data_IF_203848582262
#
_entry.id   IF_203848582262
#
_cell.length_a   1.000
_cell.length_b   1.000
_cell.length_c   1.000
_cell.angle_alpha   90.00
_cell.angle_beta   90.00
_cell.angle_gamma   90.00
#
_symmetry.space_group_name_H-M   'P 1'
#
loop_
_entity.id
_entity.type
_entity.pdbx_description
1 polymer ?
#
# COMPACT_ATOMS: atom_id res chain seq x y z
N UNK A 1 -45.29 -33.83 57.37
CA UNK A 1 -43.73 -33.52 57.47
C UNK A 1 -43.18 -33.57 56.20
N UNK A 2 -43.27 -32.37 55.61
CA UNK A 2 -43.27 -31.94 53.84
C UNK A 2 -41.88 -31.54 53.65
N UNK A 3 -41.24 -32.03 52.94
CA UNK A 3 -39.88 -31.34 52.78
C UNK A 3 -40.19 -31.35 51.49
N UNK A 4 -40.07 -29.13 50.99
CA UNK A 4 -40.06 -28.79 49.96
C UNK A 4 -38.46 -28.84 49.53
N UNK A 5 -38.53 -29.14 48.39
CA UNK A 5 -37.30 -29.33 47.43
C UNK A 5 -36.70 -28.17 46.57
N UNK A 6 -36.47 -27.08 46.83
CA UNK A 6 -36.06 -25.85 45.61
C UNK A 6 -35.30 -25.99 44.85
N UNK A 7 -35.47 -26.39 43.38
CA UNK A 7 -34.91 -26.59 42.24
C UNK A 7 -34.67 -24.86 41.94
N UNK A 8 -33.13 -24.78 42.10
CA UNK A 8 -32.72 -23.41 41.38
C UNK A 8 -32.09 -23.46 40.10
N UNK A 9 -32.59 -22.93 39.26
CA UNK A 9 -32.33 -22.87 37.57
C UNK A 9 -31.36 -21.93 37.58
N UNK A 10 -30.17 -22.23 37.79
CA UNK A 10 -29.20 -21.20 37.17
C UNK A 10 -29.01 -21.20 35.59
N UNK A 11 -29.84 -19.94 35.74
CA UNK A 11 -29.96 -19.54 33.65
C UNK A 11 -28.22 -19.18 33.52
N UNK A 12 -27.27 -19.86 32.58
CA UNK A 12 -26.12 -19.30 32.37
C UNK A 12 -26.52 -18.30 30.87
N UNK A 13 -26.44 -16.97 31.02
CA UNK A 13 -26.46 -16.19 29.86
C UNK A 13 -25.03 -16.71 29.38
N UNK A 14 -25.21 -17.26 27.98
CA UNK A 14 -23.97 -17.12 26.92
C UNK A 14 -24.17 -16.19 26.73
N UNK A 15 -23.51 -14.91 26.47
CA UNK A 15 -23.32 -14.21 25.54
C UNK A 15 -22.27 -14.45 24.75
N UNK A 16 -23.00 -14.81 23.23
CA UNK A 16 -22.64 -14.98 22.06
C UNK A 16 -22.06 -13.19 21.59
N UNK A 17 -20.41 -13.42 21.76
CA UNK A 17 -19.65 -12.60 21.46
C UNK A 17 -20.13 -12.82 19.46
N UNK A 18 -20.67 -12.29 18.97
CA UNK A 18 -20.52 -12.17 17.56
C UNK A 18 -19.16 -11.33 16.99
N UNK A 19 -18.17 -12.08 17.23
CA UNK A 19 -17.02 -11.34 16.26
C UNK A 19 -18.10 -11.33 15.09
N UNK A 20 -17.36 -9.87 14.67
CA UNK A 20 -17.69 -8.97 13.23
C UNK A 20 -17.04 -9.75 12.50
N UNK A 21 -16.92 -10.51 11.36
CA UNK A 21 -16.54 -11.11 10.55
C UNK A 21 -15.82 -9.73 9.48
N UNK A 22 -14.57 -10.10 8.90
CA UNK A 22 -14.13 -8.35 7.94
C UNK A 22 -14.94 -8.21 6.43
N UNK A 23 -15.15 -7.78 7.14
CA UNK A 23 -16.35 -7.01 5.52
C UNK A 23 -15.77 -6.54 4.27
N UNK A 24 -15.92 -7.91 3.48
CA UNK A 24 -15.21 -7.68 2.06
C UNK A 24 -16.47 -7.32 1.47
N UNK A 25 -16.27 -6.23 0.35
CA UNK A 25 -16.92 -5.87 -1.20
C UNK A 25 -15.93 -5.70 -1.93
N UNK A 26 -16.53 -5.74 -3.24
CA UNK A 26 -16.10 -4.92 -4.48
C UNK A 26 -16.13 -3.52 -4.10
N UNK A 27 -15.09 -2.45 -4.48
CA UNK A 27 -15.57 -1.22 -4.94
C UNK A 27 -16.69 -0.98 -6.24
N UNK A 28 -16.15 -1.57 -6.89
CA UNK A 28 -17.73 -1.84 -8.27
C UNK A 28 -17.36 -3.22 -8.60
N UNK A 29 -18.89 -3.52 -9.20
CA UNK A 29 -19.07 -4.75 -10.07
C UNK A 29 -19.24 -4.33 -11.66
N UNK A 30 -19.79 -3.16 -12.00
CA UNK A 30 -19.43 -2.51 -13.77
C UNK A 30 -17.92 -1.51 -14.02
N UNK A 31 -17.70 -0.93 -14.98
CA UNK A 31 -16.50 -0.64 -15.02
C UNK A 31 -16.38 -0.06 -16.46
N UNK A 32 -16.25 1.19 -16.59
CA UNK A 32 -15.71 1.26 -17.82
C UNK A 32 -14.15 1.11 -18.77
N UNK A 33 -13.48 0.24 -18.41
CA UNK A 33 -12.86 -0.35 -18.39
C UNK A 33 -12.39 -1.64 -17.57
N UNK A 34 -11.92 -3.02 -18.81
CA UNK A 34 -12.00 -4.05 -18.24
C UNK A 34 -10.96 -4.87 -17.60
N UNK A 35 -9.38 -3.44 -17.11
CA UNK A 35 -8.65 -4.23 -16.23
C UNK A 35 -7.81 -2.92 -15.74
N UNK A 36 -7.90 -3.16 -14.17
CA UNK A 36 -7.74 -2.60 -13.19
C UNK A 36 -6.08 -3.01 -12.08
N UNK A 37 -5.81 -2.42 -11.29
CA UNK A 37 -4.57 -2.26 -10.65
C UNK A 37 -4.17 -1.03 -10.05
N UNK A 38 -3.22 -1.07 -8.92
CA UNK A 38 -2.42 -0.56 -8.20
C UNK A 38 -4.22 0.58 -7.15
N UNK A 39 -4.05 -0.10 -6.40
CA UNK A 39 -5.34 1.09 -5.66
C UNK A 39 -4.12 1.69 -4.60
N UNK A 40 -4.69 2.86 -3.89
CA UNK A 40 -4.24 3.27 -2.96
C UNK A 40 -5.65 4.00 -2.12
N UNK A 41 -5.70 4.33 -0.96
CA UNK A 41 -6.98 4.79 -0.31
C UNK A 41 -7.01 5.93 0.87
N UNK A 42 -7.23 6.34 1.10
CA UNK A 42 -7.77 7.55 2.19
C UNK A 42 -8.74 7.81 2.55
N UNK A 43 -8.76 7.82 4.04
CA UNK A 43 -10.15 8.30 4.64
C UNK A 43 -9.97 10.56 4.94
N UNK A 44 -11.18 10.78 4.60
CA UNK A 44 -11.73 12.12 4.50
C UNK A 44 -12.13 12.55 5.41
N UNK A 45 -11.88 14.05 5.56
CA UNK A 45 -12.17 14.00 7.22
C UNK A 45 -13.77 14.34 7.42
N UNK A 46 -14.62 14.38 6.65
CA UNK A 46 -16.03 13.76 7.04
C UNK A 46 -16.34 12.54 7.23
N UNK A 47 -15.31 11.23 7.53
CA UNK A 47 -15.47 9.97 7.79
C UNK A 47 -15.40 9.32 6.26
N UNK A 48 -15.95 9.72 5.44
CA UNK A 48 -16.03 8.88 3.21
C UNK A 48 -14.19 8.37 3.91
N UNK A 49 -14.21 7.49 2.95
CA UNK A 49 -12.96 6.97 1.92
C UNK A 49 -12.97 7.29 0.44
N UNK A 50 -11.88 7.91 -0.02
CA UNK A 50 -11.51 7.86 -1.17
C UNK A 50 -11.03 6.91 -1.50
N UNK A 51 -11.15 6.03 -2.90
CA UNK A 51 -9.75 5.27 -3.38
C UNK A 51 -9.54 5.65 -4.94
N UNK A 52 -8.71 5.35 -5.40
CA UNK A 52 -8.20 5.85 -6.41
C UNK A 52 -7.27 4.33 -7.34
N UNK A 53 -7.33 4.21 -8.24
CA UNK A 53 -6.84 2.93 -9.15
C UNK A 53 -6.26 3.47 -10.51
N UNK A 54 -5.34 2.98 -11.08
CA UNK A 54 -5.60 3.19 -12.55
C UNK A 54 -6.11 1.77 -13.47
N UNK A 55 -6.99 2.16 -14.78
CA UNK A 55 -7.84 1.42 -15.55
C UNK A 55 -8.01 1.71 -16.87
N UNK A 56 -7.84 0.54 -17.32
CA UNK A 56 -7.55 0.90 -19.32
C UNK A 56 -8.06 -0.69 -19.68
N UNK A 57 -7.61 -0.47 -20.93
CA UNK A 57 -7.91 -1.99 -21.75
C UNK A 57 -6.93 -3.21 -21.10
N UNK A 58 -5.59 -3.02 -20.97
CA UNK A 58 -4.86 -3.43 -20.26
C UNK A 58 -3.81 -2.49 -19.47
N UNK A 59 -3.20 -2.93 -18.39
CA UNK A 59 -1.74 -2.57 -17.78
C UNK A 59 -0.94 -1.42 -19.10
N UNK A 60 -0.46 -0.78 -19.33
CA UNK A 60 0.64 0.34 -19.86
C UNK A 60 -0.12 0.44 -21.47
N UNK A 61 -1.29 0.41 -21.42
CA UNK A 61 -2.07 0.89 -22.73
C UNK A 61 -2.33 2.51 -22.69
N UNK A 62 -2.15 2.34 -24.00
CA UNK A 62 -2.38 4.49 -23.85
C UNK A 62 -3.84 4.98 -23.54
N UNK A 63 -4.59 4.17 -23.44
CA UNK A 63 -5.98 4.54 -22.25
C UNK A 63 -6.13 4.39 -21.35
N UNK A 64 -4.86 4.10 -20.53
CA UNK A 64 -4.85 4.02 -18.52
C UNK A 64 -4.86 4.92 -18.47
N UNK A 65 -5.82 5.39 -17.53
CA UNK A 65 -6.19 6.37 -16.33
C UNK A 65 -6.53 6.36 -15.19
N UNK A 66 -6.72 7.31 -14.54
CA UNK A 66 -6.98 7.49 -13.28
C UNK A 66 -8.45 7.30 -12.47
N UNK A 67 -8.66 6.23 -12.06
CA UNK A 67 -9.33 6.38 -12.09
C UNK A 67 -10.27 6.22 -9.99
N UNK A 68 -11.59 6.95 -9.99
CA UNK A 68 -11.59 6.91 -8.24
C UNK A 68 -13.27 6.54 -7.58
N UNK A 69 -12.98 5.98 -6.59
CA UNK A 69 -14.85 5.51 -5.98
C UNK A 69 -14.20 6.25 -4.46
N UNK A 70 -15.83 6.49 -4.01
CA UNK A 70 -16.07 7.37 -2.61
C UNK A 70 -16.81 6.18 -2.45
N UNK A 71 -16.81 5.96 -0.68
CA UNK A 71 -17.36 5.31 -0.05
C UNK A 71 -17.97 6.40 1.18
N UNK A 72 -19.35 5.80 0.95
CA UNK A 72 -20.31 7.01 1.89
C UNK A 72 -20.68 5.76 2.91
N UNK A 73 -21.82 6.46 4.21
CA UNK A 73 -22.59 5.15 4.64
C UNK A 73 -23.92 4.72 3.63
N UNK A 74 -23.96 5.45 2.11
CA UNK A 74 -24.56 4.55 1.22
C UNK A 74 -24.06 3.31 0.41
N UNK A 75 -22.19 3.51 1.02
CA UNK A 75 -22.03 2.28 -0.09
C UNK A 75 -20.96 2.88 -1.19
N UNK A 76 -20.08 2.42 -2.10
CA UNK A 76 -19.27 2.93 -2.74
C UNK A 76 -20.34 3.44 -4.06
N UNK A 77 -19.26 4.86 -4.29
CA UNK A 77 -19.90 5.41 -5.60
C UNK A 77 -19.48 4.25 -7.23
N UNK A 78 -20.37 4.97 -8.20
CA UNK A 78 -19.95 4.55 -9.45
C UNK A 78 -18.27 4.76 -9.33
N UNK A 79 -16.98 4.24 -10.22
CA UNK A 79 -15.68 4.56 -10.81
C UNK A 79 -16.33 6.04 -11.66
N UNK A 80 -15.54 7.02 -11.17
CA UNK A 80 -15.19 8.20 -11.91
C UNK A 80 -14.04 8.35 -12.36
N UNK A 81 -13.81 9.14 -13.29
CA UNK A 81 -12.58 9.95 -13.88
C UNK A 81 -11.74 10.77 -13.15
N UNK A 82 -10.46 10.73 -12.46
CA UNK A 82 -10.21 11.44 -11.79
C UNK A 82 -8.81 12.30 -12.78
N UNK A 83 -8.05 11.62 -13.58
CA UNK A 83 -7.05 12.25 -14.61
C UNK A 83 -6.94 11.18 -15.51
N UNK A 84 -6.51 11.10 -16.74
CA UNK A 84 -6.13 10.41 -17.94
C UNK A 84 -5.23 11.66 -18.42
N UNK A 85 -3.72 11.05 -19.00
CA UNK A 85 -2.82 11.55 -19.56
C UNK A 85 -2.92 11.89 -21.74
N UNK A 86 -2.89 12.30 -22.43
CA UNK A 86 -3.36 12.02 -23.84
C UNK A 86 -2.11 11.17 -24.21
N UNK A 87 -2.76 9.91 -24.69
CA UNK A 87 -1.60 8.90 -25.93
C UNK A 87 -0.56 8.17 -24.82
N UNK A 88 -0.64 8.37 -23.28
CA UNK A 88 0.28 7.40 -23.28
C UNK A 88 -0.49 6.93 -21.21
N UNK A 89 -0.03 5.90 -21.12
CA UNK A 89 -0.58 5.19 -19.56
C UNK A 89 -0.16 5.82 -18.62
N UNK A 90 -1.76 6.32 -17.56
CA UNK A 90 -1.20 6.40 -15.99
C UNK A 90 -1.19 5.22 -15.08
N UNK A 91 -0.31 5.84 -14.30
CA UNK A 91 0.13 4.31 -13.70
C UNK A 91 0.19 5.26 -12.18
N UNK A 92 0.26 3.75 -10.60
CA UNK A 92 -0.37 4.00 -9.63
C UNK A 92 -0.29 5.56 -8.93
N UNK A 93 -1.56 5.19 -8.82
CA UNK A 93 -1.90 6.57 -7.91
C UNK A 93 -1.38 6.73 -6.70
N UNK A 94 -1.22 8.10 -5.96
CA UNK A 94 -1.27 7.69 -4.62
C UNK A 94 -2.01 8.96 -4.10
N UNK A 95 -2.86 8.52 -2.81
CA UNK A 95 -3.70 9.37 -2.34
C UNK A 95 -2.99 9.87 -0.82
N UNK A 96 -2.62 10.78 -0.37
CA UNK A 96 -2.69 11.46 1.09
C UNK A 96 -3.34 12.95 1.18
N UNK A 97 -3.45 13.11 2.51
CA UNK A 97 -3.66 14.68 3.20
C UNK A 97 -2.36 15.20 3.38
N UNK A 98 -1.87 16.43 3.22
CA UNK A 98 -1.11 17.29 4.35
C UNK A 98 -2.29 17.84 5.26
N UNK A 99 -1.18 18.26 6.29
CA UNK A 99 -1.92 18.97 7.56
C UNK A 99 -2.49 20.70 7.04
N UNK A 100 -1.99 21.40 6.06
CA UNK A 100 -2.83 22.34 5.61
C UNK A 100 -4.05 22.40 5.04
N UNK A 101 -4.50 20.23 5.07
CA UNK A 101 -5.67 19.95 4.50
C UNK A 101 -6.09 20.11 2.79
N UNK A 102 -5.33 19.99 1.93
CA UNK A 102 -5.13 19.60 1.09
C UNK A 102 -4.89 18.22 0.86
N UNK A 103 -6.03 17.63 0.00
CA UNK A 103 -5.94 16.03 -0.46
C UNK A 103 -5.20 16.41 -1.70
N UNK A 104 -3.94 15.29 -1.89
CA UNK A 104 -3.10 15.36 -3.04
C UNK A 104 -3.61 13.67 -3.56
N UNK A 105 -3.36 13.83 -5.30
CA UNK A 105 -3.63 12.70 -5.80
C UNK A 105 -2.20 12.99 -6.64
N UNK A 106 -1.04 12.20 -5.88
CA UNK A 106 0.00 11.77 -7.37
C UNK A 106 0.08 10.16 -7.77
N UNK A 107 0.14 10.38 -9.06
CA UNK A 107 0.41 9.27 -10.55
C UNK A 107 1.67 9.61 -11.35
N UNK A 108 1.92 8.22 -11.84
CA UNK A 108 3.15 8.64 -12.87
C UNK A 108 2.59 8.26 -14.08
N UNK A 109 2.99 8.76 -15.22
CA UNK A 109 2.81 8.71 -16.58
C UNK A 109 4.08 8.57 -17.25
N UNK A 110 3.90 7.66 -18.44
CA UNK A 110 4.95 7.02 -19.54
C UNK A 110 4.61 5.77 -20.02
N UNK A 111 5.53 5.28 -21.36
CA UNK A 111 5.12 4.11 -21.88
C UNK A 111 5.85 2.73 -21.01
N UNK A 112 6.45 2.91 -20.42
CA UNK A 112 7.14 2.15 -19.77
C UNK A 112 7.83 2.52 -18.35
N UNK A 113 7.51 1.78 -16.86
CA UNK A 113 8.04 1.86 -15.58
C UNK A 113 9.40 2.95 -15.78
N UNK A 114 10.21 2.28 -16.53
CA UNK A 114 11.94 2.85 -17.12
C UNK A 114 11.66 4.80 -17.73
N UNK A 115 10.68 5.14 -18.09
CA UNK A 115 10.35 6.36 -18.66
C UNK A 115 9.02 7.28 -17.84
N UNK A 116 9.20 6.48 -16.21
CA UNK A 116 8.16 7.21 -15.04
C UNK A 116 8.42 8.80 -16.06
N UNK A 117 7.47 9.07 -15.83
CA UNK A 117 7.48 11.23 -14.60
C UNK A 117 6.26 10.84 -13.83
N UNK A 118 6.53 11.48 -12.83
CA UNK A 118 5.43 12.28 -12.03
C UNK A 118 4.62 13.11 -12.28
N UNK A 119 3.57 13.06 -11.78
CA UNK A 119 2.71 14.08 -11.67
C UNK A 119 1.63 13.97 -10.16
N UNK A 120 1.08 15.44 -10.58
CA UNK A 120 0.26 15.52 -8.77
C UNK A 120 -1.00 16.55 -9.35
N UNK A 121 -1.66 16.48 -9.00
CA UNK A 121 -3.11 17.41 -8.45
C UNK A 121 -3.69 17.41 -7.02
N UNK A 122 -4.30 18.42 -6.41
CA UNK A 122 -4.61 18.62 -5.60
C UNK A 122 -6.23 18.67 -5.10
N UNK A 123 -6.74 18.53 -4.14
CA UNK A 123 -8.26 19.18 -4.08
C UNK A 123 -8.00 19.39 -2.43
N UNK A 124 -9.18 21.03 -2.27
CA UNK A 124 -9.28 21.61 -1.11
C UNK A 124 -10.76 21.39 -0.63
N UNK A 125 -11.48 20.49 -1.11
CA UNK A 125 -12.82 20.19 -0.88
C UNK A 125 -13.41 18.42 -0.73
N UNK A 126 -11.97 17.85 -0.25
CA UNK A 126 -12.10 16.69 0.05
C UNK A 126 -12.42 16.07 -1.21
N UNK A 127 -11.69 16.14 -2.43
CA UNK A 127 -11.31 15.40 -3.62
C UNK A 127 -12.93 15.43 -4.32
N UNK A 128 -13.62 16.24 -4.13
CA UNK A 128 -15.15 17.04 -4.69
C UNK A 128 -14.67 17.20 -6.12
N UNK A 129 -13.73 18.37 -6.04
CA UNK A 129 -12.67 19.14 -7.27
C UNK A 129 -11.58 18.71 -7.07
N UNK A 130 -11.02 19.10 -8.42
CA UNK A 130 -9.58 18.95 -8.64
C UNK A 130 -8.61 19.92 -9.10
N UNK A 131 -7.73 20.32 -8.92
CA UNK A 131 -6.77 21.01 -9.86
C UNK A 131 -6.58 20.56 -11.13
N UNK A 132 -5.44 21.44 -12.24
CA UNK A 132 -5.10 21.06 -12.96
C UNK A 132 -4.15 20.06 -13.04
N UNK A 133 -3.82 18.97 -13.58
CA UNK A 133 -2.68 18.31 -12.81
C UNK A 133 -1.11 19.40 -13.19
N UNK A 134 0.12 18.81 -12.49
CA UNK A 134 0.84 19.46 -12.65
C UNK A 134 1.85 18.22 -12.57
N UNK A 135 2.51 18.39 -13.64
CA UNK A 135 3.77 17.45 -13.92
C UNK A 135 5.39 18.13 -13.49
N UNK A 136 6.03 16.98 -12.77
CA UNK A 136 6.70 16.89 -11.82
C UNK A 136 7.98 17.01 -12.86
N UNK A 137 9.00 17.61 -12.00
CA UNK A 137 10.45 17.74 -12.42
C UNK A 137 11.13 16.44 -13.14
N UNK A 138 12.08 15.86 -14.00
CA UNK A 138 12.73 15.17 -14.26
C UNK A 138 12.93 14.56 -13.44
N UNK A 139 13.46 12.60 -12.65
CA UNK A 139 13.75 12.74 -11.36
C UNK A 139 13.08 12.68 -10.22
N UNK A 140 11.82 13.73 -10.07
CA UNK A 140 10.91 13.80 -9.16
C UNK A 140 9.81 12.68 -8.90
N UNK A 141 9.45 11.74 -8.83
CA UNK A 141 8.30 10.65 -9.27
C UNK A 141 7.53 11.13 -8.30
N UNK A 142 7.78 11.11 -6.56
CA UNK A 142 6.65 11.43 -5.49
C UNK A 142 6.50 9.98 -5.18
N UNK A 143 5.71 9.88 -4.62
CA UNK A 143 5.02 8.17 -3.70
C UNK A 143 5.21 7.18 -4.86
N UNK A 144 5.58 6.23 -5.29
CA UNK A 144 6.06 5.56 -5.99
C UNK A 144 4.65 4.47 -6.30
N UNK A 145 4.23 3.91 -5.10
CA UNK A 145 3.30 3.18 -4.71
C UNK A 145 2.67 3.33 -3.35
N UNK A 146 3.40 3.47 -2.21
CA UNK A 146 2.41 3.77 -0.85
C UNK A 146 2.30 4.86 -0.62
N UNK A 147 1.22 5.13 0.47
CA UNK A 147 1.11 6.72 0.78
C UNK A 147 2.17 6.85 1.76
N UNK A 148 2.64 8.48 1.76
CA UNK A 148 3.93 9.08 2.34
C UNK A 148 3.67 9.20 4.07
N UNK A 149 4.64 9.07 4.83
CA UNK A 149 3.91 9.77 5.66
C UNK A 149 4.54 11.21 6.19
N UNK A 150 3.50 11.71 6.90
CA UNK A 150 3.35 13.43 7.30
C UNK A 150 3.87 13.29 8.65
N UNK A 151 4.87 13.67 9.00
CA UNK A 151 5.11 14.13 10.67
C UNK A 151 4.53 15.29 11.31
N UNK A 152 4.94 15.18 12.54
CA UNK A 152 3.82 16.10 13.15
C UNK A 152 4.53 17.44 13.24
N UNK A 153 5.70 18.48 12.06
CA UNK A 153 5.65 19.27 11.82
C UNK A 153 5.26 19.47 10.35
N UNK A 154 4.79 18.40 10.24
CA UNK A 154 3.84 18.62 8.35
C UNK A 154 4.66 18.07 7.59
N UNK A 155 6.33 17.45 7.95
CA UNK A 155 6.77 17.36 6.97
C UNK A 155 6.58 16.06 6.28
N UNK A 156 6.72 15.92 4.72
CA UNK A 156 6.08 14.74 4.32
C UNK A 156 7.68 14.14 3.94
N UNK A 157 7.57 12.79 4.02
CA UNK A 157 8.48 11.53 4.03
C UNK A 157 7.90 10.78 3.13
N UNK A 158 8.34 10.50 1.76
CA UNK A 158 7.95 10.01 0.47
C UNK A 158 9.13 9.02 -0.08
N UNK A 159 8.22 8.02 0.37
CA UNK A 159 9.08 6.55 -0.62
C UNK A 159 8.87 6.51 -2.04
N UNK A 160 9.79 6.94 -2.62
CA UNK A 160 10.15 6.40 -3.95
C UNK A 160 10.94 5.11 -4.05
N UNK A 161 11.20 4.95 -5.81
CA UNK A 161 11.44 3.91 -6.47
C UNK A 161 12.35 4.17 -8.29
N UNK A 162 13.37 4.13 -8.16
CA UNK A 162 14.17 4.08 -9.77
C UNK A 162 14.19 2.63 -10.34
N UNK A 163 13.30 2.03 -11.34
CA UNK A 163 13.38 0.72 -11.72
C UNK A 163 14.25 1.25 -13.19
N UNK A 164 15.59 0.49 -13.01
CA UNK A 164 16.61 1.16 -14.47
C UNK A 164 16.70 -0.23 -15.18
N UNK A 165 17.39 -0.79 -16.00
CA UNK A 165 17.52 -1.25 -16.76
C UNK A 165 17.90 -3.23 -16.19
N UNK A 166 18.95 -3.01 -14.96
CA UNK A 166 19.24 -4.54 -14.02
C UNK A 166 19.19 -4.31 -12.87
N UNK A 167 19.39 -2.73 -12.25
CA UNK A 167 19.28 -2.47 -10.80
C UNK A 167 17.90 -1.93 -10.57
N UNK A 168 17.46 -1.95 -9.52
CA UNK A 168 16.36 -1.43 -8.87
C UNK A 168 16.79 -0.10 -7.63
N UNK A 169 16.70 0.41 -6.70
CA UNK A 169 16.61 1.26 -5.79
C UNK A 169 15.17 2.08 -4.84
N UNK A 170 15.15 1.69 -3.87
CA UNK A 170 14.75 3.01 -3.17
C UNK A 170 15.07 4.51 -3.10
N UNK A 171 14.22 5.22 -2.81
CA UNK A 171 15.09 6.92 -2.28
C UNK A 171 13.76 7.44 -2.00
N UNK A 172 14.14 8.21 -1.20
CA UNK A 172 12.94 9.08 0.07
C UNK A 172 13.53 10.60 -1.04
N UNK A 173 12.01 10.80 -1.00
CA UNK A 173 11.66 12.44 -1.91
C UNK A 173 10.91 12.62 0.17
N UNK A 174 11.71 14.11 0.39
CA UNK A 174 11.45 14.67 1.91
C UNK A 174 11.20 16.50 1.30
N UNK A 175 9.98 16.36 2.43
CA UNK A 175 9.41 18.15 1.81
C UNK A 175 8.85 18.42 3.11
N UNK A 176 9.29 19.72 3.49
CA UNK A 176 9.05 20.36 4.77
C UNK A 176 8.48 21.65 4.58
N UNK A 177 7.99 21.69 3.08
CA UNK A 177 6.87 22.77 2.48
C UNK A 177 5.94 22.48 2.22
N UNK A 178 5.47 21.36 2.33
CA UNK A 178 3.70 21.23 1.79
C UNK A 178 4.13 20.43 0.76
N UNK A 179 5.56 20.03 0.20
CA UNK A 179 5.31 19.64 -1.68
C UNK A 179 5.75 20.54 -1.86
N UNK A 180 6.22 21.56 -1.73
CA UNK A 180 6.71 23.01 -2.63
C UNK A 180 7.93 22.74 -3.21
N UNK A 181 9.13 22.04 -2.36
CA UNK A 181 10.12 21.20 -2.70
C UNK A 181 10.62 20.22 -2.27
N UNK A 182 11.50 19.88 -2.72
CA UNK A 182 11.85 18.76 -2.67
C UNK A 182 13.51 17.73 -2.26
N UNK A 183 13.96 17.35 -1.30
CA UNK A 183 15.42 16.37 -1.32
C UNK A 183 15.24 15.48 -1.70
N UNK A 184 16.14 14.79 -2.52
CA UNK A 184 16.09 13.01 -2.56
C UNK A 184 17.20 12.30 -1.75
N UNK A 185 16.96 11.78 -0.99
CA UNK A 185 17.91 10.68 -0.03
C UNK A 185 17.93 9.43 -0.58
N UNK A 186 19.29 8.90 -0.77
CA UNK A 186 19.50 7.53 -1.15
C UNK A 186 20.64 7.06 -1.91
N UNK A 187 20.69 6.24 -2.65
CA UNK A 187 20.22 5.53 -2.68
C UNK A 187 20.09 3.95 -1.73
N UNK A 188 18.90 3.83 -1.44
CA UNK A 188 18.63 2.51 -0.57
C UNK A 188 18.32 1.11 -0.68
N UNK A 189 19.82 0.24 -0.20
CA UNK A 189 19.49 -0.92 -1.13
C UNK A 189 20.06 -1.95 -0.25
N UNK A 190 20.16 -3.19 -0.77
CA UNK A 190 20.37 -4.23 0.22
C UNK A 190 21.98 -4.45 -0.83
N UNK A 191 22.98 -4.67 0.73
CA UNK A 191 24.70 -5.06 0.65
C UNK A 191 24.65 -6.07 0.06
N UNK A 192 25.72 -6.47 -1.03
CA UNK A 192 25.78 -7.70 -0.80
C UNK A 192 26.21 -8.68 0.27
N UNK A 193 26.75 -8.55 1.40
CA UNK A 193 27.11 -9.17 2.66
C UNK A 193 25.43 -9.38 3.43
N UNK A 194 24.41 -9.05 3.42
CA UNK A 194 23.48 -9.07 3.26
C UNK A 194 22.36 -9.99 2.56
N UNK A 195 22.87 -9.94 1.34
CA UNK A 195 22.05 -10.87 0.39
C UNK A 195 21.45 -12.12 1.07
N UNK A 196 20.13 -12.89 0.74
CA UNK A 196 20.20 -14.03 1.15
C UNK A 196 21.08 -15.03 -0.09
N UNK A 197 20.90 -16.60 1.03
CA UNK A 197 21.94 -17.08 -0.65
C UNK A 197 21.02 -17.03 -1.59
N UNK A 198 21.84 -17.35 -2.93
CA UNK A 198 20.85 -17.14 -4.09
C UNK A 198 19.91 -18.50 -4.42
N UNK A 199 18.37 -18.21 -4.73
CA UNK A 199 17.61 -18.77 -4.96
C UNK A 199 18.30 -20.27 -5.91
N UNK A 200 17.72 -21.35 -5.26
CA UNK A 200 18.26 -22.24 -6.32
C UNK A 200 17.58 -22.61 -7.38
N UNK A 201 16.37 -21.87 -7.53
CA UNK A 201 15.52 -21.52 -9.23
C UNK A 201 16.51 -20.63 -9.70
N UNK A 202 16.71 -20.52 -10.78
CA UNK A 202 16.99 -19.67 -11.63
C UNK A 202 15.41 -19.04 -12.31
N UNK A 203 15.39 -17.72 -12.55
CA UNK A 203 14.65 -17.26 -13.24
C UNK A 203 14.73 -17.12 -14.54
N UNK A 204 13.61 -18.11 -15.50
CA UNK A 204 13.85 -18.45 -16.60
C UNK A 204 13.45 -16.79 -17.18
N UNK A 205 14.13 -16.10 -17.42
CA UNK A 205 14.15 -14.78 -18.22
C UNK A 205 13.88 -15.54 -19.63
N UNK A 206 12.92 -14.69 -20.35
CA UNK A 206 12.63 -14.46 -21.65
C UNK A 206 13.51 -13.76 -22.56
N UNK A 207 14.07 -14.29 -23.90
CA UNK A 207 14.71 -13.74 -24.22
C UNK A 207 15.00 -12.14 -24.73
N UNK A 208 15.66 -11.60 -24.18
CA UNK A 208 15.94 -10.10 -24.32
C UNK A 208 15.28 -9.31 -22.69
N UNK A 209 15.16 -10.26 -21.64
CA UNK A 209 14.73 -10.02 -20.44
C UNK A 209 15.96 -10.14 -19.37
N UNK A 210 16.61 -8.68 -19.13
CA UNK A 210 17.84 -8.71 -17.91
C UNK A 210 17.30 -9.55 -16.72
N UNK A 211 18.34 -9.75 -15.74
CA UNK A 211 18.41 -10.11 -14.29
C UNK A 211 18.50 -8.41 -13.47
N UNK A 212 17.47 -8.65 -12.94
CA UNK A 212 17.02 -7.02 -12.20
C UNK A 212 17.01 -7.74 -10.82
N UNK A 213 18.08 -6.64 -9.75
CA UNK A 213 18.33 -6.92 -8.39
C UNK A 213 18.31 -5.71 -7.97
N UNK A 214 17.26 -5.75 -6.85
CA UNK A 214 17.16 -4.94 -5.70
C UNK A 214 15.86 -4.53 -5.00
N UNK A 215 15.81 -3.18 -4.47
CA UNK A 215 14.04 -3.11 -3.80
C UNK A 215 13.85 -1.98 -4.26
N UNK A 216 12.10 -1.91 -4.42
CA UNK A 216 11.65 -1.06 -4.69
C UNK A 216 10.03 -0.71 -4.07
N UNK A 217 9.24 0.56 -4.23
CA UNK A 217 7.75 0.50 -3.52
C UNK A 217 7.95 0.63 -1.76
N UNK A 218 8.53 1.39 -1.83
CA UNK A 218 8.95 1.44 0.40
C UNK A 218 7.60 1.70 0.37
N UNK A 219 6.68 1.09 1.29
CA UNK A 219 5.59 1.82 2.63
C UNK A 219 6.99 2.17 3.90
N UNK A 220 6.71 3.28 4.32
CA UNK A 220 7.13 3.70 5.51
C UNK A 220 5.97 3.80 6.63
N UNK A 221 6.56 3.44 7.94
CA UNK A 221 5.40 3.96 8.86
C UNK A 221 6.61 4.43 10.21
N UNK A 222 5.92 4.80 11.19
CA UNK A 222 6.83 5.41 12.58
C UNK A 222 6.83 4.64 13.70
N UNK A 223 7.56 3.87 13.93
CA UNK A 223 7.78 3.24 15.11
C UNK A 223 8.69 3.83 16.49
N UNK A 224 8.61 5.29 16.71
CA UNK A 224 8.84 6.10 17.96
C UNK A 224 9.22 7.54 17.20
N UNK A 225 10.10 8.17 18.32
CA UNK A 225 10.03 9.24 18.33
C UNK A 225 11.39 9.38 17.32
N UNK A 226 11.31 9.96 16.91
CA UNK A 226 12.31 10.15 15.06
C UNK A 226 12.86 9.20 14.52
N UNK A 227 11.88 7.78 14.73
CA UNK A 227 12.38 6.52 14.31
C UNK A 227 11.41 6.13 13.23
N UNK A 228 12.17 5.98 12.16
CA UNK A 228 11.18 5.60 10.72
C UNK A 228 11.82 4.51 10.65
N UNK A 229 10.81 3.31 10.00
CA UNK A 229 11.23 2.19 9.22
C UNK A 229 10.41 1.88 7.93
N UNK A 230 11.07 1.96 6.87
CA UNK A 230 10.49 1.38 5.62
C UNK A 230 10.64 -0.26 5.41
N UNK A 231 9.42 -0.43 4.64
CA UNK A 231 9.36 -2.23 4.12
C UNK A 231 9.75 -1.53 2.85
N UNK A 232 10.28 -2.67 1.88
CA UNK A 232 10.62 -2.37 0.40
C UNK A 232 10.02 -3.90 -0.51
N UNK A 233 9.51 -4.06 -1.10
CA UNK A 233 9.01 -4.99 -1.99
C UNK A 233 10.40 -5.29 -3.19
N UNK A 234 11.18 -6.46 -2.66
CA UNK A 234 12.19 -7.23 -3.13
C UNK A 234 12.26 -7.90 -4.82
N UNK A 235 13.34 -7.55 -5.50
CA UNK A 235 13.51 -8.75 -6.61
C UNK A 235 13.51 -10.27 -6.26
N UNK A 236 13.03 -11.15 -7.21
CA UNK A 236 13.55 -12.44 -6.72
C UNK A 236 13.99 -13.30 -6.19
N UNK A 237 15.41 -12.31 -6.75
CA UNK A 237 16.58 -12.90 -6.28
C UNK A 237 17.29 -12.54 -4.26
N UNK A 238 16.56 -11.58 -4.15
CA UNK A 238 16.68 -11.02 -2.55
C UNK A 238 15.29 -12.02 -2.22
N UNK A 239 13.70 -12.04 -2.52
CA UNK A 239 12.56 -13.03 -2.36
C UNK A 239 12.21 -12.71 -0.87
N UNK A 240 12.71 -11.43 -0.11
CA UNK A 240 11.73 -11.53 1.16
C UNK A 240 11.87 -10.29 1.21
N UNK A 241 10.58 -9.71 1.68
CA UNK A 241 10.49 -7.86 2.13
C UNK A 241 11.89 -7.84 2.85
N UNK A 242 11.98 -6.62 2.20
CA UNK A 242 13.53 -5.71 3.50
C UNK A 242 12.88 -4.49 3.96
N UNK A 243 13.70 -4.29 4.81
CA UNK A 243 13.23 -3.15 5.87
C UNK A 243 14.43 -2.13 5.94
N UNK A 244 14.38 -0.75 6.15
CA UNK A 244 15.85 -0.07 6.46
C UNK A 244 14.90 1.32 7.42
N UNK A 245 15.91 1.42 8.28
CA UNK A 245 15.87 2.49 9.41
C UNK A 245 16.21 3.96 9.07
N UNK A 246 15.16 5.02 10.02
CA UNK A 246 16.34 6.34 9.94
C UNK A 246 15.80 6.51 11.04
N UNK A 247 16.90 7.44 12.02
CA UNK A 247 16.80 7.70 13.93
C UNK A 247 16.27 9.14 13.68
N UNK A 248 16.18 10.04 12.63
CA UNK A 248 16.12 11.44 12.50
C UNK A 248 15.16 12.08 11.59
N UNK A 249 14.02 11.36 11.70
CA UNK A 249 12.68 11.81 10.71
C UNK A 249 13.06 11.50 9.13
N UNK A 250 13.72 10.77 8.79
CA UNK A 250 13.84 10.31 7.63
C UNK A 250 15.20 11.17 6.80
N UNK A 251 15.63 11.63 7.34
CA UNK A 251 17.12 12.48 6.99
C UNK A 251 18.15 11.56 6.41
N UNK A 252 18.54 10.68 7.27
CA UNK A 252 19.37 9.35 7.24
C UNK A 252 18.59 8.27 7.19
N UNK A 253 19.39 7.17 5.96
CA UNK A 253 18.99 6.44 6.97
C UNK A 253 20.26 4.73 6.56
N UNK A 254 19.41 3.86 6.99
CA UNK A 254 20.63 2.58 7.40
C UNK A 254 20.80 1.89 5.67
N UNK A 255 21.61 1.22 5.96
CA UNK A 255 21.29 -0.16 4.86
C UNK A 255 20.04 -0.99 4.61
N UNK A 256 19.39 -1.18 3.46
CA UNK A 256 18.49 -2.26 4.04
C UNK A 256 18.85 -3.90 3.76
N UNK A 257 17.51 -4.44 4.94
CA UNK A 257 18.27 -6.07 5.29
C UNK A 257 16.80 -6.39 4.75
N UNK A 258 17.11 -8.09 4.56
CA UNK A 258 15.71 -9.10 4.19
C UNK A 258 15.35 -9.16 5.79
N UNK A 259 13.68 -9.60 5.99
CA UNK A 259 12.98 -9.96 6.67
C UNK A 259 12.86 -11.15 6.81
N UNK A 260 12.16 -12.18 7.76
CA UNK A 260 11.91 -13.73 7.68
C UNK A 260 10.26 -13.70 6.66
N UNK A 261 10.22 -12.60 6.06
CA UNK A 261 9.04 -12.55 5.22
C UNK A 261 9.28 -12.79 3.80
N UNK A 262 8.77 -13.96 3.14
CA UNK A 262 8.78 -14.48 1.63
C UNK A 262 7.94 -13.41 1.24
N UNK A 263 8.68 -12.81 -0.28
CA UNK A 263 8.29 -12.31 -1.07
C UNK A 263 8.19 -12.53 -2.27
N UNK A 264 7.12 -12.97 -3.41
CA UNK A 264 7.36 -13.36 -5.16
C UNK A 264 7.60 -12.00 -5.62
N UNK A 265 8.43 -11.18 -5.41
CA UNK A 265 8.39 -9.67 -6.19
C UNK A 265 6.71 -9.04 -6.47
N UNK A 266 6.58 -8.57 -5.34
CA UNK A 266 4.99 -8.53 -5.29
C UNK A 266 4.96 -6.97 -4.34
N UNK A 267 4.05 -6.25 -4.66
CA UNK A 267 3.81 -4.91 -4.45
C UNK A 267 2.73 -5.23 -2.71
N UNK A 268 3.64 -4.15 -2.00
CA UNK A 268 2.94 -4.92 -0.33
C UNK A 268 2.50 -3.62 0.23
N UNK A 269 2.10 -3.13 1.05
CA UNK A 269 2.10 -1.73 1.66
C UNK A 269 2.11 -1.92 3.54
N UNK A 270 2.23 -1.63 4.39
CA UNK A 270 2.43 -1.17 5.81
C UNK A 270 1.71 0.06 6.49
N UNK A 271 0.96 -0.03 7.89
CA UNK A 271 0.87 0.64 8.46
C UNK A 271 1.01 0.64 10.34
N UNK A 272 1.68 1.61 10.51
CA UNK A 272 1.92 1.85 12.22
C UNK A 272 0.34 2.12 12.65
N UNK A 273 0.18 1.70 13.46
CA UNK A 273 -1.23 1.44 14.17
C UNK A 273 -1.14 2.46 15.71
N UNK A 274 -2.19 3.31 15.78
CA UNK A 274 -1.70 4.28 16.99
C UNK A 274 -1.77 3.51 18.38
N UNK A 275 -1.47 2.34 18.55
CA UNK A 275 -1.09 1.80 19.64
C UNK A 275 0.52 1.19 19.20
N UNK A 276 1.03 1.43 18.39
CA UNK A 276 2.55 1.06 18.42
C UNK A 276 3.10 -0.18 17.57
N UNK A 277 1.97 -0.69 17.40
CA UNK A 277 1.83 -2.07 16.34
C UNK A 277 1.78 -1.92 14.92
N UNK A 278 2.44 -2.45 13.93
CA UNK A 278 3.17 -2.37 12.78
C UNK A 278 1.81 -4.00 12.11
N UNK A 279 1.15 -3.27 11.31
CA UNK A 279 0.41 -4.26 10.29
C UNK A 279 1.00 -4.43 8.63
N UNK A 280 1.24 -5.30 8.30
CA UNK A 280 1.86 -5.44 7.06
C UNK A 280 0.95 -6.44 5.78
N UNK A 281 0.66 -5.87 4.66
CA UNK A 281 -0.17 -6.55 4.10
C UNK A 281 0.85 -7.11 3.03
N UNK A 282 0.87 -8.48 2.50
CA UNK A 282 1.51 -8.89 1.22
C UNK A 282 1.48 -10.17 1.00
N UNK A 283 1.56 -10.44 -0.31
CA UNK A 283 1.80 -12.09 -0.28
C UNK A 283 2.85 -12.99 0.12
N UNK A 284 2.26 -14.22 1.21
CA UNK A 284 3.24 -14.91 1.78
C UNK A 284 3.39 -15.93 1.21
N UNK A 285 4.49 -15.80 0.30
CA UNK A 285 5.24 -16.92 -1.15
C UNK A 285 5.84 -16.15 -1.62
N UNK A 286 6.86 -17.72 -2.20
CA UNK A 286 8.03 -17.53 -2.95
C UNK A 286 7.44 -17.51 -4.71
N UNK A 287 6.82 -17.51 -5.01
CA UNK A 287 6.00 -17.23 -6.69
C UNK A 287 4.78 -17.08 -6.88
N UNK A 288 4.04 -16.26 -7.51
CA UNK A 288 2.77 -15.49 -7.89
C UNK A 288 2.20 -14.87 -7.12
N UNK A 289 1.07 -14.47 -6.78
CA UNK A 289 0.29 -13.52 -5.89
C UNK A 289 -1.04 -13.93 -5.20
N UNK A 290 -0.84 -14.93 -4.86
CA UNK A 290 -2.01 -15.76 -3.98
C UNK A 290 -0.99 -16.73 -2.93
N UNK A 291 -0.99 -17.09 -1.76
CA UNK A 291 -2.40 -15.91 -0.81
C UNK A 291 -1.77 -14.71 -0.76
N UNK A 292 -2.97 -13.77 -0.22
CA UNK A 292 -2.26 -12.34 0.39
C UNK A 292 -2.97 -12.33 1.63
N UNK A 293 -1.93 -11.79 2.48
CA UNK A 293 -1.91 -12.45 3.61
C UNK A 293 -1.90 -11.10 4.47
N UNK A 294 -2.25 -10.74 5.76
CA UNK A 294 -1.71 -9.99 7.00
C UNK A 294 -1.34 -10.39 8.11
N UNK A 295 -0.09 -9.30 8.40
CA UNK A 295 0.98 -9.83 9.22
C UNK A 295 1.01 -8.69 10.12
N UNK A 296 0.99 -8.88 11.81
CA UNK A 296 1.37 -7.77 12.45
C UNK A 296 2.70 -8.13 13.59
N UNK A 297 2.99 -6.87 13.79
CA UNK A 297 4.64 -6.61 14.35
C UNK A 297 4.41 -5.83 15.85
N UNK A 298 5.08 -6.21 16.62
CA UNK A 298 5.08 -5.11 17.79
C UNK A 298 6.72 -4.29 18.09
N UNK A 299 7.12 -4.90 17.11
CA UNK A 299 8.85 -4.53 17.05
C UNK A 299 8.99 -4.02 15.78
N UNK A 300 8.24 -4.02 14.60
CA UNK A 300 8.69 -3.47 13.30
C UNK A 300 9.45 -4.61 12.44
N UNK A 301 9.93 -5.73 12.93
CA UNK A 301 11.00 -6.79 13.14
C UNK A 301 10.20 -7.78 12.75
N UNK A 302 10.01 -8.68 13.67
CA UNK A 302 9.26 -9.91 13.87
C UNK A 302 7.72 -9.84 13.46
N UNK A 303 7.35 -10.13 12.47
CA UNK A 303 5.84 -10.24 12.35
C UNK A 303 5.15 -11.95 12.01
N UNK A 304 3.65 -11.53 12.24
CA UNK A 304 3.24 -12.72 12.56
C UNK A 304 1.78 -12.59 11.64
N UNK A 305 2.05 -13.76 11.14
CA UNK A 305 0.86 -13.77 10.56
C UNK A 305 -0.35 -14.20 11.04
N UNK A 306 -1.82 -13.72 10.79
CA UNK A 306 -2.73 -13.47 11.47
C UNK A 306 -4.24 -13.62 11.13
N UNK A 307 -3.60 -13.27 9.13
CA UNK A 307 -5.34 -13.69 8.19
C UNK A 307 -4.87 -13.71 7.12
N UNK A 308 -5.39 -14.37 6.75
CA UNK A 308 -5.24 -15.03 4.67
C UNK A 308 -6.68 -13.99 4.79
N UNK A 309 -6.48 -12.50 2.92
CA UNK A 309 -7.62 -12.27 2.81
C UNK A 309 -8.41 -12.83 1.76
N UNK A 310 -7.43 -13.56 0.72
CA UNK A 310 -7.26 -14.68 -0.85
C UNK A 310 -6.50 -15.63 -0.37
N UNK A 311 -6.73 -16.86 -0.56
CA UNK A 311 -5.97 -18.23 -1.00
C UNK A 311 -6.77 -19.03 -2.02
N UNK A 312 -6.83 -18.63 -3.48
CA UNK A 312 -7.00 -19.17 -4.14
C UNK A 312 -6.03 -19.52 -5.07
N UNK A 313 -5.52 -20.80 -5.23
CA UNK A 313 -4.81 -21.18 -6.49
C UNK A 313 -4.56 -20.51 -8.19
N UNK A 314 -3.70 -19.87 -8.62
CA UNK A 314 -3.61 -19.30 -9.86
C UNK A 314 -3.76 -17.87 -9.68
N UNK A 315 -4.75 -17.38 -8.59
CA UNK A 315 -5.53 -16.20 -8.57
C UNK A 315 -3.94 -15.54 -8.55
N UNK A 316 -4.79 -14.12 -8.84
CA UNK A 316 -3.61 -12.59 -8.64
C UNK A 316 -4.11 -11.46 -7.57
N UNK A 317 -3.76 -11.37 -6.19
CA UNK A 317 -3.97 -10.48 -5.64
C UNK A 317 -2.91 -9.48 -5.01
N UNK A 318 -3.23 -8.29 -5.36
CA UNK A 318 -1.87 -7.96 -5.66
C UNK A 318 -1.87 -6.01 -5.27
N UNK A 319 -1.32 -5.63 -5.54
CA UNK A 319 -0.77 -4.56 -4.91
C UNK A 319 -1.72 -3.44 -3.91
N UNK A 320 -1.64 -4.22 -2.80
CA UNK A 320 -2.49 -3.95 -1.37
C UNK A 320 -2.20 -2.10 -1.10
N UNK A 321 -3.42 -1.39 -0.66
CA UNK A 321 -3.08 -0.34 0.37
C UNK A 321 -3.40 -0.50 1.69
N UNK A 322 -2.74 -0.27 2.67
CA UNK A 322 -3.57 -0.07 4.25
C UNK A 322 -3.45 1.37 5.05
N UNK A 323 -4.88 1.58 5.62
CA UNK A 323 -4.78 2.70 6.55
C UNK A 323 -5.63 1.68 7.93
N UNK A 324 -5.25 2.81 9.09
CA UNK A 324 -6.12 2.79 9.83
C UNK A 324 -6.91 4.04 10.14
N UNK A 325 -8.11 3.46 10.02
CA UNK A 325 -9.51 4.84 9.88
C UNK A 325 -9.27 5.63 11.36
N UNK A 326 -10.32 6.39 11.87
CA UNK A 326 -10.89 6.97 13.03
C UNK A 326 -11.63 6.53 13.59
N UNK A 327 -12.41 5.49 13.28
CA UNK A 327 -12.70 4.57 13.97
C UNK A 327 -11.77 3.45 14.51
N UNK A 328 -10.69 3.64 14.06
CA UNK A 328 -9.84 2.27 14.58
C UNK A 328 -9.62 1.42 13.83
N UNK A 329 -10.58 1.29 13.11
CA UNK A 329 -10.57 0.06 11.70
C UNK A 329 -9.65 -0.10 11.08
N UNK A 330 -8.77 -0.92 10.66
CA UNK A 330 -7.97 -0.92 9.26
C UNK A 330 -8.92 -1.39 7.99
N UNK A 331 -8.64 -0.39 6.68
CA UNK A 331 -9.16 -0.52 5.87
C UNK A 331 -8.15 -0.74 4.58
N UNK A 332 -8.66 -1.54 3.87
CA UNK A 332 -8.00 -1.96 2.90
C UNK A 332 -8.27 -2.27 1.51
N UNK A 333 -7.49 -2.23 0.26
CA UNK A 333 -7.76 -2.01 -1.19
C UNK A 333 -6.46 -3.00 -1.68
N UNK A 334 -7.35 -3.77 -2.53
CA UNK A 334 -6.44 -3.95 -3.20
C UNK A 334 -6.93 -5.09 -4.93
N UNK A 335 -5.83 -5.02 -5.61
CA UNK A 335 -6.47 -5.61 -6.71
C UNK A 335 -6.80 -7.18 -6.51
N UNK A 336 -7.53 -7.36 -7.47
CA UNK A 336 -8.54 -9.07 -7.68
C UNK A 336 -7.93 -9.07 -9.02
N UNK A 337 -7.71 -9.84 -9.19
CA UNK A 337 -7.14 -10.61 -10.85
C UNK A 337 -7.34 -9.59 -11.97
N UNK A 338 -6.39 -8.44 -11.48
CA UNK A 338 -6.54 -7.50 -12.63
C UNK A 338 -7.81 -7.01 -12.96
N UNK A 339 -9.34 -7.17 -12.35
CA UNK A 339 -10.68 -6.83 -12.99
C UNK A 339 -10.94 -5.96 -12.28
N UNK A 340 -11.13 -5.91 -10.82
CA UNK A 340 -11.81 -5.37 -9.90
C UNK A 340 -10.95 -4.64 -8.84
N UNK A 341 -10.95 -4.01 -7.94
CA UNK A 341 -10.36 -3.68 -6.97
C UNK A 341 -11.44 -3.82 -5.94
N UNK A 342 -10.79 -4.86 -4.67
CA UNK A 342 -11.42 -5.50 -3.46
C UNK A 342 -11.10 -4.29 -2.50
N UNK A 343 -11.88 -4.31 -1.55
CA UNK A 343 -12.39 -3.03 -0.22
C UNK A 343 -12.49 -4.35 0.62
N UNK A 344 -11.41 -4.83 1.94
CA UNK A 344 -11.47 -4.90 3.25
C UNK A 344 -11.65 -3.95 4.44
N UNK A 345 -12.86 -4.34 5.40
CA UNK A 345 -12.31 -3.37 6.29
C UNK A 345 -12.37 -4.97 7.75
N UNK A 346 -10.84 -4.65 8.58
CA UNK A 346 -11.25 -5.32 9.34
C UNK A 346 -10.87 -4.61 11.03
N UNK A 347 -11.69 -4.91 12.31
CA UNK A 347 -12.04 -4.30 12.97
C UNK A 347 -10.45 -4.90 14.07
N UNK A 348 -10.37 -3.27 14.25
CA UNK A 348 -8.89 -3.55 15.72
C UNK A 348 -8.68 -4.74 16.19
N UNK A 349 -9.83 -4.92 17.00
CA UNK A 349 -10.30 -6.53 17.96
C UNK A 349 -9.97 -7.43 16.96
N UNK A 350 -9.67 -7.49 15.76
CA UNK A 350 -9.15 -9.14 14.85
C UNK A 350 -7.99 -8.48 15.17
N UNK A 351 -6.75 -7.79 15.14
CA UNK A 351 -5.63 -7.67 14.86
C UNK A 351 -4.84 -8.22 16.33
N UNK A 352 -4.14 -9.40 16.47
CA UNK A 352 -3.53 -9.81 17.53
C UNK A 352 -2.35 -8.47 18.40
#
# INVERSE_FOLDING_TARGET
MLIRRLFLLLLALITAVSHAQAAKEFIYTTAPFPSAHASTLVQLKNGDLLAAWFGGAKEGADDVAIWGSRRTASGWSTPFLLVREPNVASWNPVLFETRDGKLWLYYKYGRRVREWTGARLFSTDQGRTWSAPEHLPAGLLGPIKDKPLVLDDGTIVSGTSVESYSSWAVWIDRSSDNGATWRKIGPITVPARLMPPAPTQTEHLGPGEEHVSGIIQPAIVRLGKKHLRLYARPTLDIGRICAADSFDDGITWTDAHPLDLPNPNSGIDAVGLRDGRVVLIYNNTTSGRSPLNLAVSKDGEHFIMFQTLEDQPGGEFSYPAIIQGRDSNLHLTYTWNRKRISYVEIPLSEVP
#
